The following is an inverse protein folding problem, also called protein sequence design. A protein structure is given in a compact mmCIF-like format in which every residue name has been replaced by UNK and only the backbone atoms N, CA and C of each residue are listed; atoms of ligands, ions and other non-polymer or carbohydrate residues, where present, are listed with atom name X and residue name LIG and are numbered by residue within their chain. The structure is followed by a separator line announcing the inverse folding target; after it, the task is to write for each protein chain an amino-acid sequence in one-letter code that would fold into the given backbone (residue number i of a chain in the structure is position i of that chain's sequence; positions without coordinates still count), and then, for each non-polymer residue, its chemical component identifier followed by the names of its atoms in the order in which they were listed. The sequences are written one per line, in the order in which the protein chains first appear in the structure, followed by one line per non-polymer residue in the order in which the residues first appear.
data_IF_955165099301
#
_entry.id   IF_955165099301
#
_cell.length_a   1.000
_cell.length_b   1.000
_cell.length_c   1.000
_cell.angle_alpha   90.00
_cell.angle_beta   90.00
_cell.angle_gamma   90.00
#
_symmetry.space_group_name_H-M   'P 1'
#
loop_
_entity.id
_entity.type
_entity.pdbx_description
1 polymer ?
#
# COMPACT_ATOMS: atom_id res chain seq x y z
N UNK A 1 20.94 -17.46 12.28
CA UNK A 1 19.25 -17.71 11.90
C UNK A 1 18.80 -16.34 11.36
N UNK A 2 19.24 -16.39 9.54
CA UNK A 2 18.90 -15.66 8.99
C UNK A 2 17.24 -14.90 9.06
N UNK A 3 16.81 -13.95 9.59
CA UNK A 3 15.66 -13.23 9.30
C UNK A 3 14.93 -13.01 8.35
N UNK A 4 13.61 -13.90 7.82
CA UNK A 4 13.35 -14.09 6.68
C UNK A 4 11.96 -12.92 6.78
N UNK A 5 12.83 -11.89 6.52
CA UNK A 5 11.92 -10.55 6.74
C UNK A 5 10.89 -10.41 5.44
N UNK A 6 9.70 -10.95 5.59
CA UNK A 6 8.62 -10.83 4.89
C UNK A 6 8.40 -9.35 4.18
N UNK A 7 8.61 -9.54 2.91
CA UNK A 7 8.53 -7.86 2.00
C UNK A 7 6.94 -7.73 1.91
N UNK A 8 6.01 -6.90 2.18
CA UNK A 8 4.93 -6.23 2.06
C UNK A 8 4.67 -5.30 0.78
N UNK A 9 5.81 -5.30 0.08
CA UNK A 9 5.75 -4.01 -1.26
C UNK A 9 6.29 -5.00 -2.13
N UNK A 10 5.48 -6.09 -2.77
CA UNK A 10 5.94 -6.51 -4.04
C UNK A 10 4.72 -6.64 -5.12
N UNK A 11 5.53 -6.13 -6.61
CA UNK A 11 4.53 -6.80 -7.76
C UNK A 11 4.84 -7.06 -8.70
N UNK A 12 3.84 -7.73 -9.22
CA UNK A 12 4.35 -8.14 -10.93
C UNK A 12 3.85 -7.44 -11.74
N UNK A 13 3.15 -6.65 -11.55
CA UNK A 13 2.51 -5.65 -12.86
C UNK A 13 3.41 -4.10 -12.85
N UNK A 14 4.32 -4.40 -13.99
CA UNK A 14 5.23 -3.31 -14.42
C UNK A 14 5.04 -3.80 -15.96
N UNK A 15 4.56 -2.63 -16.40
CA UNK A 15 4.68 -2.30 -17.89
C UNK A 15 6.08 -2.47 -18.72
N UNK A 16 6.96 -2.91 -17.77
CA UNK A 16 8.53 -3.34 -18.50
C UNK A 16 9.33 -4.26 -18.22
N UNK A 17 10.52 -4.42 -18.02
CA UNK A 17 10.93 -5.81 -17.73
C UNK A 17 10.65 -6.81 -16.33
N UNK A 18 10.52 -7.55 -16.65
CA UNK A 18 9.46 -8.30 -15.24
C UNK A 18 10.29 -9.31 -14.17
N UNK A 19 10.15 -9.33 -13.36
CA UNK A 19 10.89 -11.24 -12.77
C UNK A 19 10.57 -12.09 -13.32
N UNK A 20 11.17 -13.14 -13.19
CA UNK A 20 11.24 -14.38 -13.72
C UNK A 20 9.90 -15.01 -13.02
N UNK A 21 9.29 -16.43 -13.74
CA UNK A 21 8.22 -17.08 -12.99
C UNK A 21 8.33 -16.94 -11.45
N UNK A 22 7.48 -17.12 -10.14
CA UNK A 22 7.80 -17.39 -9.00
C UNK A 22 8.91 -16.29 -8.18
N UNK A 23 8.86 -15.43 -8.61
CA UNK A 23 9.95 -13.97 -8.32
C UNK A 23 9.14 -12.54 -8.53
N UNK A 24 8.96 -12.08 -7.49
CA UNK A 24 8.32 -10.63 -7.32
C UNK A 24 9.10 -10.01 -7.49
N UNK A 25 8.78 -8.31 -7.90
CA UNK A 25 9.54 -7.38 -7.67
C UNK A 25 9.41 -6.43 -6.37
N UNK A 26 10.00 -6.81 -5.16
CA UNK A 26 10.08 -5.65 -4.23
C UNK A 26 10.47 -4.70 -4.29
N UNK A 27 9.64 -3.77 -4.01
CA UNK A 27 9.12 -2.17 -4.17
C UNK A 27 10.27 -0.93 -3.94
N UNK A 28 10.28 -1.85 -2.80
CA UNK A 28 11.32 -1.26 -1.24
C UNK A 28 12.99 -1.07 -2.14
N UNK A 29 13.69 -2.54 -2.64
CA UNK A 29 15.10 -2.48 -2.99
C UNK A 29 14.91 -2.37 -4.42
N UNK A 30 13.55 -2.59 -5.33
CA UNK A 30 13.40 -2.64 -6.69
C UNK A 30 14.19 -4.25 -7.54
N UNK A 31 14.37 -4.86 -6.39
CA UNK A 31 15.12 -6.82 -6.89
C UNK A 31 13.94 -7.32 -6.97
N UNK A 32 14.35 -8.41 -7.50
CA UNK A 32 13.29 -9.48 -7.69
C UNK A 32 13.78 -10.48 -6.62
N UNK A 33 12.64 -10.62 -5.89
CA UNK A 33 12.76 -11.73 -4.46
C UNK A 33 11.49 -12.96 -4.47
N UNK A 34 12.02 -13.60 -4.36
CA UNK A 34 10.94 -15.17 -3.89
C UNK A 34 9.23 -14.86 -4.24
N UNK A 35 8.25 -14.86 -4.50
CA UNK A 35 6.94 -14.50 -3.93
C UNK A 35 6.48 -15.11 -3.00
N UNK A 36 7.11 -16.57 -2.16
CA UNK A 36 7.04 -16.68 -0.89
C UNK A 36 7.68 -15.67 0.27
N UNK A 37 7.97 -14.74 0.18
CA UNK A 37 8.87 -13.83 1.05
C UNK A 37 7.81 -12.24 1.04
N UNK A 38 7.04 -12.87 -0.57
CA UNK A 38 6.43 -11.34 -0.58
C UNK A 38 4.90 -11.48 0.35
N UNK A 39 4.72 -11.11 1.33
CA UNK A 39 2.97 -10.72 1.46
C UNK A 39 2.39 -9.96 0.69
N UNK A 40 0.85 -10.41 0.85
CA UNK A 40 0.15 -9.56 0.21
C UNK A 40 -0.66 -8.25 1.08
N UNK A 41 -0.69 -7.23 1.14
CA UNK A 41 -0.94 -6.30 2.30
C UNK A 41 -2.37 -6.57 2.37
N UNK A 42 -2.71 -6.48 4.59
CA UNK A 42 -3.66 -6.82 4.76
C UNK A 42 -4.98 -6.38 4.29
N UNK A 43 -5.85 -7.03 4.67
CA UNK A 43 -7.42 -6.88 4.08
C UNK A 43 -7.55 -5.27 4.32
N UNK A 44 -7.96 -5.01 3.05
CA UNK A 44 -8.66 -3.51 3.10
C UNK A 44 -7.43 -2.14 2.60
N UNK A 45 -6.23 -2.58 2.62
CA UNK A 45 -4.81 -2.30 2.19
C UNK A 45 -4.48 -2.94 0.57
N UNK A 46 -3.81 -1.78 -0.25
CA UNK A 46 -3.48 -2.17 -1.66
C UNK A 46 -1.99 -1.68 -1.18
N UNK A 47 -1.36 -1.71 -2.69
CA UNK A 47 -0.07 -1.83 -2.86
C UNK A 47 0.09 -0.30 -3.57
N UNK A 48 0.32 0.41 -2.94
CA UNK A 48 0.23 1.84 -3.67
C UNK A 48 1.46 2.08 -3.86
N UNK A 49 1.73 3.03 -5.11
CA UNK A 49 2.98 3.94 -5.26
C UNK A 49 3.56 4.45 -4.10
N UNK A 50 2.83 5.35 -3.19
CA UNK A 50 2.97 6.17 -2.22
C UNK A 50 2.81 5.37 -1.25
N UNK A 51 2.14 3.95 -1.07
CA UNK A 51 1.96 3.57 -0.04
C UNK A 51 1.03 4.59 1.09
N UNK A 52 1.49 4.44 2.24
CA UNK A 52 0.50 5.48 3.50
C UNK A 52 0.52 6.84 3.29
N UNK A 53 1.82 7.50 2.49
CA UNK A 53 1.86 9.06 2.27
C UNK A 53 0.57 9.77 1.74
N UNK A 54 0.14 8.98 0.75
CA UNK A 54 -1.20 9.45 0.01
C UNK A 54 -2.58 8.61 0.18
N UNK A 55 -2.59 7.91 1.57
CA UNK A 55 -3.90 7.63 1.88
C UNK A 55 -5.03 8.29 2.04
N UNK A 56 -6.09 8.35 1.83
CA UNK A 56 -7.10 9.06 2.43
C UNK A 56 -8.05 9.05 3.51
N UNK A 57 -7.98 9.61 4.87
CA UNK A 57 -8.60 9.35 5.92
C UNK A 57 -10.18 9.87 6.16
N UNK A 58 -10.05 9.26 7.83
CA UNK A 58 -12.27 9.82 7.82
C UNK A 58 -12.26 10.93 7.39
N UNK A 59 -11.34 11.67 7.65
CA UNK A 59 -11.83 13.36 8.06
C UNK A 59 -11.54 13.61 6.40
N UNK A 60 -10.55 13.25 5.68
CA UNK A 60 -10.47 13.60 4.03
C UNK A 60 -10.13 12.60 3.11
N UNK A 61 -11.57 11.84 2.90
CA UNK A 61 -11.21 10.76 2.41
C UNK A 61 -10.98 10.48 0.74
N UNK A 62 -11.11 11.34 0.08
CA UNK A 62 -10.04 11.47 -1.23
C UNK A 62 -8.72 11.58 -0.81
N UNK A 63 -8.17 11.55 -2.10
CA UNK A 63 -6.55 11.17 -2.34
C UNK A 63 -6.42 13.12 -2.10
N UNK A 64 -5.49 13.47 -0.75
CA UNK A 64 -5.17 15.07 -0.64
C UNK A 64 -3.92 15.37 -2.01
N UNK A 65 -5.09 16.67 -2.39
CA UNK A 65 -4.78 17.26 -3.58
C UNK A 65 -2.56 17.68 -3.15
N UNK A 66 -2.60 17.64 -2.13
CA UNK A 66 -0.63 17.85 -1.98
C UNK A 66 0.08 16.95 -2.50
N UNK A 67 -0.73 15.38 -2.30
CA UNK A 67 -0.09 14.13 -3.04
C UNK A 67 0.20 14.08 -4.17
N UNK A 68 -0.53 14.78 -5.45
CA UNK A 68 0.24 15.17 -6.39
C UNK A 68 1.74 16.03 -6.24
N UNK A 69 1.61 17.09 -4.98
CA UNK A 69 2.99 17.35 -5.48
C UNK A 69 4.18 16.76 -4.75
N UNK A 70 3.61 15.76 -3.97
CA UNK A 70 4.58 14.92 -3.15
C UNK A 70 5.48 14.29 -3.77
N UNK A 71 6.80 13.95 -3.30
CA UNK A 71 7.25 12.67 -4.42
C UNK A 71 6.96 11.50 -3.35
N UNK A 72 6.44 10.97 -3.65
CA UNK A 72 6.65 9.51 -3.27
C UNK A 72 7.82 8.55 -2.48
N UNK A 73 8.09 8.32 -1.91
CA UNK A 73 9.13 7.99 -1.08
C UNK A 73 9.31 6.44 -1.76
N UNK A 74 8.44 5.65 -1.20
CA UNK A 74 8.68 4.54 -2.00
C UNK A 74 6.95 3.70 -1.68
N UNK A 75 7.26 2.75 -2.65
CA UNK A 75 5.81 2.11 -2.97
C UNK A 75 5.21 1.02 -1.74
N UNK A 76 4.39 0.95 -0.85
CA UNK A 76 3.97 0.69 0.10
C UNK A 76 2.31 -0.23 0.23
N UNK A 77 2.15 -1.01 1.07
CA UNK A 77 0.56 -0.97 1.83
C UNK A 77 -0.11 0.61 2.23
N UNK A 78 -1.13 0.82 1.38
CA UNK A 78 -1.97 1.76 1.88
C UNK A 78 -2.68 1.31 2.17
N UNK A 79 -4.32 2.09 2.32
CA UNK A 79 -5.66 2.00 2.33
C UNK A 79 -6.14 2.08 0.84
N UNK A 80 -6.91 0.97 0.18
CA UNK A 80 -7.36 0.78 -0.73
C UNK A 80 -8.38 1.93 -1.03
N UNK A 81 -8.27 3.45 -1.65
CA UNK A 81 -8.84 4.39 -2.13
C UNK A 81 -9.97 3.83 -3.40
N UNK A 82 -9.55 3.09 -3.50
CA UNK A 82 -10.14 2.62 -4.95
C UNK A 82 -11.44 1.56 -4.41
N UNK A 83 -11.18 0.68 -3.52
CA UNK A 83 -12.38 0.29 -2.89
C UNK A 83 -13.53 1.32 -2.10
N UNK A 84 -12.77 2.42 -1.89
CA UNK A 84 -13.36 3.08 -0.94
C UNK A 84 -13.06 3.14 0.84
N UNK A 85 -11.64 2.50 0.76
CA UNK A 85 -11.05 2.43 2.27
C UNK A 85 -10.36 3.56 2.31
N UNK A 86 -10.39 3.93 3.74
CA UNK A 86 -9.90 5.25 4.29
C UNK A 86 -8.64 5.18 5.51
N UNK A 87 -7.93 5.57 6.06
CA UNK A 87 -7.32 5.38 7.00
C UNK A 87 -8.43 5.71 8.25
N UNK A 88 -8.57 5.14 9.57
CA UNK A 88 -9.32 5.53 10.09
C UNK A 88 -7.96 6.65 11.27
N UNK A 89 -8.02 7.60 11.77
CA UNK A 89 -6.92 8.17 12.61
C UNK A 89 -6.90 7.58 14.24
N UNK A 90 -8.24 6.96 14.61
CA UNK A 90 -8.41 6.62 15.57
C UNK A 90 -7.86 5.18 15.69
N UNK A 91 -7.48 4.30 15.20
CA UNK A 91 -7.67 2.51 15.32
C UNK A 91 -5.69 2.84 14.32
N UNK A 92 -6.08 3.37 12.97
CA UNK A 92 -4.68 3.50 12.62
C UNK A 92 -5.14 2.24 11.12
N UNK A 93 -6.57 1.93 11.04
CA UNK A 93 -6.50 1.01 10.20
C UNK A 93 -7.69 1.49 8.89
N UNK A 94 -7.30 0.87 8.09
CA UNK A 94 -8.19 0.83 6.52
C UNK A 94 -9.88 0.75 6.81
N UNK A 95 -10.54 1.05 7.31
CA UNK A 95 -11.81 1.21 7.40
C UNK A 95 -12.73 1.72 5.80
N UNK A 96 -14.14 1.29 5.47
CA UNK A 96 -14.51 2.07 4.62
C UNK A 96 -15.13 3.35 4.93
N UNK A 97 -14.95 4.32 4.41
CA UNK A 97 -15.43 5.77 4.47
C UNK A 97 -17.01 5.44 5.09
N UNK A 98 -17.98 4.65 4.93
CA UNK A 98 -19.05 4.85 5.55
C UNK A 98 -19.33 4.19 7.05
N UNK A 99 -18.26 3.85 7.60
CA UNK A 99 -17.56 3.45 8.40
C UNK A 99 -16.99 4.05 9.51
N UNK A 100 -16.62 5.04 8.78
CA UNK A 100 -15.77 5.96 9.71
C UNK A 100 -17.06 6.83 11.15
N UNK A 101 -16.17 6.76 11.94
CA UNK A 101 -16.59 7.50 13.42
C UNK A 101 -16.97 8.48 12.97
N UNK A 102 -18.43 8.92 12.74
CA UNK A 102 -19.20 10.55 12.61
C UNK A 102 -18.92 10.88 14.38
N UNK A 103 -17.63 11.85 13.76
CA UNK A 103 -17.48 13.24 15.20
C UNK A 103 -19.07 13.48 14.63
N UNK A 104 -19.73 13.40 15.74
CA UNK A 104 -21.03 14.00 16.23
C UNK A 104 -20.26 15.16 17.05
#
# INVERSE_FOLDING_TARGET
MGDGQLKFACTNETRSCRCDSGFLRDLNTQSCVPSALCKTCPPGQALLACGKICEGTCQDPHEPKICQTIRCLLPGCGCDLNNSMVRDNSTGTCIKISQCPHVE
#
